data_IF_523233287430
#
_entry.id   IF_523233287430
#
_cell.length_a   1.000
_cell.length_b   1.000
_cell.length_c   1.000
_cell.angle_alpha   90.00
_cell.angle_beta   90.00
_cell.angle_gamma   90.00
#
_symmetry.space_group_name_H-M   'P 1'
#
loop_
_entity.id
_entity.type
_entity.pdbx_description
1 polymer ?
#
# COMPACT_ATOMS: atom_id res chain seq x y z
N UNK A 1 -25.86 14.64 -32.38
CA UNK A 1 -25.40 13.40 -32.08
C UNK A 1 -23.79 12.85 -31.52
N UNK A 2 -24.12 13.02 -30.40
CA UNK A 2 -23.06 12.49 -29.57
C UNK A 2 -22.10 10.76 -30.01
N UNK A 3 -21.28 10.94 -30.70
CA UNK A 3 -20.70 10.05 -31.19
C UNK A 3 -19.96 8.98 -30.31
N UNK A 4 -20.01 7.37 -30.07
CA UNK A 4 -19.13 6.22 -29.47
C UNK A 4 -17.66 7.15 -29.09
N UNK A 5 -17.24 7.96 -29.80
CA UNK A 5 -15.90 8.27 -29.52
C UNK A 5 -15.62 9.62 -29.24
N UNK A 6 -16.60 10.19 -28.58
CA UNK A 6 -16.12 11.36 -27.48
C UNK A 6 -15.44 10.88 -26.36
N UNK A 7 -14.55 11.97 -26.04
CA UNK A 7 -13.92 11.35 -25.05
C UNK A 7 -14.74 11.91 -23.65
N UNK A 8 -15.78 12.39 -23.73
CA UNK A 8 -16.36 13.16 -22.21
C UNK A 8 -17.61 11.69 -21.90
N UNK A 9 -17.24 10.43 -22.83
CA UNK A 9 -18.06 8.94 -22.34
C UNK A 9 -17.74 8.63 -21.95
N UNK A 10 -18.28 8.39 -20.04
CA UNK A 10 -18.24 7.12 -19.26
C UNK A 10 -17.63 5.89 -19.44
N UNK A 11 -17.66 5.18 -20.56
CA UNK A 11 -16.95 4.39 -20.88
C UNK A 11 -15.65 4.76 -21.48
N UNK A 12 -15.26 5.43 -21.59
CA UNK A 12 -13.85 5.92 -22.40
C UNK A 12 -12.84 6.48 -21.24
N UNK A 13 -13.34 7.22 -20.23
CA UNK A 13 -12.66 7.45 -19.18
C UNK A 13 -12.77 6.10 -18.07
N UNK A 14 -13.43 5.34 -18.01
CA UNK A 14 -12.91 4.35 -17.27
C UNK A 14 -12.07 3.17 -18.04
N UNK A 15 -11.92 3.29 -19.35
CA UNK A 15 -10.88 1.98 -19.94
C UNK A 15 -9.83 2.89 -19.58
N UNK A 16 -9.71 4.46 -20.09
CA UNK A 16 -8.47 5.22 -19.53
C UNK A 16 -7.67 4.88 -18.48
N UNK A 17 -8.57 4.75 -17.06
CA UNK A 17 -8.50 4.68 -15.88
C UNK A 17 -7.90 3.00 -15.52
N UNK A 18 -8.06 2.04 -16.70
CA UNK A 18 -7.57 0.73 -16.54
C UNK A 18 -6.18 1.03 -17.09
N UNK A 19 -6.19 1.49 -18.32
CA UNK A 19 -5.42 1.66 -18.93
C UNK A 19 -4.08 2.39 -17.81
N UNK A 20 -4.17 3.18 -17.51
CA UNK A 20 -3.60 4.37 -16.16
C UNK A 20 -3.09 3.55 -14.95
N UNK A 21 -4.09 2.80 -14.54
CA UNK A 21 -3.23 1.53 -13.43
C UNK A 21 -2.53 0.12 -13.95
N UNK A 22 -2.55 0.03 -15.47
CA UNK A 22 -2.23 -0.86 -16.41
C UNK A 22 -0.64 0.09 -16.39
N UNK A 23 -0.45 0.46 -16.52
CA UNK A 23 0.76 1.32 -16.78
C UNK A 23 1.75 1.60 -15.28
N UNK A 24 0.66 2.50 -13.99
CA UNK A 24 1.11 2.51 -13.07
C UNK A 24 1.48 1.08 -12.44
N UNK A 25 1.17 -0.14 -12.67
CA UNK A 25 1.50 -1.35 -12.02
C UNK A 25 2.54 -1.93 -12.39
N UNK A 26 2.66 -1.40 -13.86
CA UNK A 26 4.04 -2.14 -14.66
C UNK A 26 5.36 -1.30 -14.21
N UNK A 27 5.30 0.01 -14.13
CA UNK A 27 5.91 1.17 -13.48
C UNK A 27 6.85 0.70 -12.00
N UNK A 28 5.34 0.23 -11.39
CA UNK A 28 5.88 -0.32 -9.89
C UNK A 28 6.78 -1.41 -9.99
N UNK A 29 6.27 -2.30 -10.51
CA UNK A 29 6.90 -3.51 -10.70
C UNK A 29 8.55 -3.49 -11.20
N UNK A 30 8.58 -2.59 -12.49
CA UNK A 30 9.50 -2.40 -12.57
C UNK A 30 10.95 -1.41 -12.07
N UNK A 31 10.60 -0.39 -11.34
CA UNK A 31 11.21 0.45 -10.05
C UNK A 31 11.47 -0.42 -9.03
N UNK A 32 10.43 -1.36 -8.42
CA UNK A 32 10.37 -2.58 -7.90
C UNK A 32 11.99 -3.73 -7.57
N UNK A 33 12.58 -3.34 -8.96
CA UNK A 33 13.25 -4.67 -8.86
C UNK A 33 15.02 -4.45 -8.28
N UNK A 34 14.84 -3.58 -7.73
CA UNK A 34 16.33 -3.23 -7.35
C UNK A 34 15.32 -3.35 -5.25
N UNK A 35 15.71 -4.62 -4.81
CA UNK A 35 14.75 -4.03 -3.84
C UNK A 35 14.73 -3.09 -2.79
N UNK A 36 15.79 -2.46 -2.51
CA UNK A 36 16.12 -1.30 -2.03
C UNK A 36 14.92 0.00 -2.40
N UNK A 37 14.32 -0.02 -3.46
CA UNK A 37 13.72 1.15 -4.40
C UNK A 37 12.39 0.69 -4.06
N UNK A 38 11.84 -0.40 -3.63
CA UNK A 38 10.57 -1.22 -3.06
C UNK A 38 9.80 0.31 -2.50
N UNK A 39 10.06 0.82 -1.37
CA UNK A 39 9.50 2.19 -0.81
C UNK A 39 9.04 3.06 -1.47
N UNK A 40 10.18 3.23 -2.31
CA UNK A 40 9.98 4.77 -3.13
C UNK A 40 8.64 4.67 -4.21
N UNK A 41 8.74 3.23 -5.23
CA UNK A 41 7.97 2.87 -5.80
C UNK A 41 6.72 2.68 -5.25
N UNK A 42 6.47 2.01 -4.43
CA UNK A 42 5.53 2.25 -3.60
C UNK A 42 4.78 3.48 -3.21
N UNK A 43 5.73 4.24 -2.68
CA UNK A 43 5.29 5.69 -2.55
C UNK A 43 4.51 6.40 -3.43
N UNK A 44 5.42 6.26 -4.89
CA UNK A 44 4.89 7.05 -5.65
C UNK A 44 3.94 6.22 -6.74
N UNK A 45 3.45 4.96 -6.24
CA UNK A 45 1.85 4.52 -6.81
C UNK A 45 0.94 4.39 -6.44
N UNK A 46 1.32 4.90 -4.44
CA UNK A 46 0.30 5.71 -3.33
C UNK A 46 0.02 7.13 -4.13
N UNK A 47 0.82 7.71 -4.53
CA UNK A 47 0.61 9.42 -4.72
C UNK A 47 -0.03 9.74 -6.27
N UNK A 48 0.27 8.64 -7.15
CA UNK A 48 -0.42 8.78 -8.22
C UNK A 48 -2.09 7.94 -7.98
N UNK A 49 -2.29 6.69 -7.15
CA UNK A 49 -3.39 5.96 -7.01
C UNK A 49 -4.43 7.32 -6.13
N UNK A 50 -3.87 8.13 -5.19
CA UNK A 50 -5.05 9.08 -4.50
C UNK A 50 -5.36 10.24 -5.26
N UNK A 51 -3.81 10.67 -6.22
CA UNK A 51 -4.82 11.40 -7.18
C UNK A 51 -5.87 10.93 -8.40
N UNK A 52 -5.70 9.98 -8.32
CA UNK A 52 -6.44 9.29 -9.41
C UNK A 52 -8.05 9.16 -8.67
N UNK A 53 -7.76 8.67 -7.69
CA UNK A 53 -8.94 8.39 -7.14
C UNK A 53 -9.92 9.39 -7.01
N UNK A 54 -9.28 11.02 -6.99
CA UNK A 54 -9.91 12.19 -6.91
C UNK A 54 -10.53 12.98 -8.33
N UNK A 55 -9.95 12.20 -9.21
CA UNK A 55 -10.41 12.80 -10.69
C UNK A 55 -9.21 14.24 -10.97
N UNK A 56 -8.46 14.16 -10.29
CA UNK A 56 -7.06 15.02 -10.20
C UNK A 56 -6.06 15.06 -11.10
N UNK A 57 -6.49 14.05 -12.37
CA UNK A 57 -5.03 13.93 -13.28
C UNK A 57 -4.87 14.89 -14.28
N UNK A 58 -3.54 15.57 -13.21
CA UNK A 58 -2.85 16.82 -14.68
C UNK A 58 -1.70 16.11 -14.60
N UNK A 59 -1.33 15.87 -15.82
CA UNK A 59 0.02 15.71 -16.62
C UNK A 59 0.59 14.33 -16.77
N UNK A 60 -1.06 13.01 -17.17
CA UNK A 60 -0.53 11.32 -17.80
C UNK A 60 0.22 10.84 -15.91
N UNK A 61 0.22 9.49 -15.60
CA UNK A 61 0.73 8.91 -14.72
C UNK A 61 2.23 8.68 -14.99
N UNK A 62 2.60 8.62 -16.00
CA UNK A 62 4.32 8.26 -16.49
C UNK A 62 4.77 9.65 -15.83
N UNK A 63 4.25 10.98 -16.00
CA UNK A 63 5.12 12.23 -14.93
C UNK A 63 4.83 11.95 -13.49
N UNK A 64 3.84 12.04 -13.35
CA UNK A 64 3.37 11.67 -11.69
C UNK A 64 4.02 10.96 -10.88
N UNK A 65 4.17 9.60 -11.36
CA UNK A 65 5.11 8.43 -10.83
C UNK A 65 6.58 9.17 -10.99
N UNK A 66 6.98 9.08 -11.89
CA UNK A 66 8.98 9.66 -11.59
C UNK A 66 8.97 10.82 -11.03
N UNK A 67 8.11 11.58 -10.90
CA UNK A 67 8.04 13.03 -10.18
C UNK A 67 8.21 12.61 -8.86
N UNK A 68 6.81 12.02 -7.88
CA UNK A 68 7.03 11.44 -6.87
C UNK A 68 8.07 10.32 -6.76
N UNK A 69 8.35 9.54 -7.32
CA UNK A 69 9.35 8.94 -6.80
C UNK A 69 10.30 9.04 -6.70
N UNK A 70 12.19 10.21 -7.33
CA UNK A 70 12.63 11.08 -7.35
C UNK A 70 12.39 11.40 -6.13
N UNK A 71 11.42 12.46 -5.70
CA UNK A 71 11.19 13.27 -4.64
C UNK A 71 11.52 12.36 -3.13
N UNK A 72 10.86 11.49 -3.38
CA UNK A 72 10.72 10.09 -2.31
C UNK A 72 11.52 9.19 -2.00
N UNK A 73 12.73 9.33 -3.63
CA UNK A 73 13.90 8.20 -3.33
C UNK A 73 14.38 7.79 -1.83
N UNK A 74 15.00 8.60 -1.41
CA UNK A 74 16.11 8.23 -0.31
C UNK A 74 15.42 8.32 0.95
N UNK A 75 14.24 8.69 1.45
CA UNK A 75 13.65 8.69 2.75
C UNK A 75 12.41 7.68 2.63
N UNK A 76 11.61 7.29 1.48
CA UNK A 76 11.01 6.31 1.26
C UNK A 76 11.90 4.90 1.66
N UNK A 77 13.19 4.62 0.63
CA UNK A 77 14.14 3.95 0.54
C UNK A 77 14.49 3.57 2.00
N UNK A 78 15.12 4.87 3.27
CA UNK A 78 15.43 4.24 4.38
C UNK A 78 13.92 3.87 5.25
N UNK A 79 12.76 3.91 5.09
CA UNK A 79 11.62 3.67 5.57
C UNK A 79 11.96 2.33 5.15
N UNK A 80 11.87 1.81 4.02
CA UNK A 80 11.53 0.89 3.70
C UNK A 80 12.32 -0.48 4.39
N UNK A 81 13.85 0.25 3.99
CA UNK A 81 14.87 -1.02 4.83
C UNK A 81 15.03 -1.11 6.48
N UNK A 82 14.06 0.24 7.16
CA UNK A 82 13.90 0.16 8.62
C UNK A 82 12.84 -0.72 8.66
N UNK A 83 11.93 -0.75 7.65
CA UNK A 83 10.30 -1.42 8.16
C UNK A 83 10.76 -3.15 7.68
N UNK A 84 11.66 -3.53 6.66
CA UNK A 84 12.09 -4.88 6.15
C UNK A 84 13.28 -5.65 6.78
N UNK A 85 13.83 -4.86 7.87
CA UNK A 85 14.79 -5.35 8.86
C UNK A 85 13.96 -5.66 9.97
N UNK A 86 12.53 -4.82 10.72
CA UNK A 86 12.18 -5.26 11.96
C UNK A 86 11.25 -6.20 11.32
N UNK A 87 10.28 -6.29 10.31
CA UNK A 87 9.68 -7.46 9.72
C UNK A 87 10.43 -9.08 9.32
N UNK A 88 11.88 -8.50 9.26
CA UNK A 88 12.77 -9.76 9.04
C UNK A 88 12.94 -10.28 10.46
N UNK A 89 13.30 -9.36 11.56
CA UNK A 89 13.19 -9.88 12.25
C UNK A 89 12.19 -10.84 13.56
N UNK A 90 10.60 -10.12 13.34
CA UNK A 90 9.91 -10.49 13.63
C UNK A 90 9.26 -11.50 13.13
N UNK A 91 9.76 -11.83 11.74
CA UNK A 91 9.53 -13.18 11.20
C UNK A 91 10.76 -14.41 11.57
N UNK A 92 11.50 -13.82 11.86
CA UNK A 92 12.77 -14.78 12.17
C UNK A 92 12.29 -15.75 13.75
N UNK A 93 11.76 -14.26 14.15
CA UNK A 93 11.04 -14.85 15.63
C UNK A 93 10.19 -16.01 16.00
N UNK A 94 9.09 -15.89 15.07
CA UNK A 94 8.05 -16.49 14.97
C UNK A 94 8.25 -17.95 14.57
N UNK A 95 8.95 -17.82 13.34
CA UNK A 95 9.31 -19.52 12.95
C UNK A 95 10.80 -19.95 14.25
N UNK A 96 11.69 -19.43 15.34
CA UNK A 96 12.13 -19.85 15.59
C UNK A 96 11.66 -20.11 16.49
N UNK A 97 10.74 -19.70 17.50
CA UNK A 97 9.32 -19.91 18.69
C UNK A 97 8.87 -20.99 17.85
N UNK A 98 8.25 -21.18 16.67
CA UNK A 98 7.43 -22.23 16.51
C UNK A 98 7.70 -23.95 15.98
N UNK A 99 9.75 -23.87 15.70
CA UNK A 99 10.28 -24.44 15.00
C UNK A 99 11.21 -25.06 16.46
N UNK A 100 11.91 -24.15 16.82
CA UNK A 100 13.16 -24.77 17.23
C UNK A 100 13.30 -23.93 19.05
N UNK A 101 12.28 -23.77 19.81
CA UNK A 101 11.77 -23.24 20.86
C UNK A 101 12.59 -24.14 22.21
N UNK A 102 13.88 -23.66 22.52
CA UNK A 102 14.98 -24.31 23.55
C UNK A 102 13.84 -23.97 24.72
N UNK A 103 12.76 -23.32 25.16
CA UNK A 103 11.81 -23.42 26.06
C UNK A 103 11.03 -23.85 26.38
N UNK A 104 11.36 -25.16 27.61
CA UNK A 104 10.60 -26.28 28.34
C UNK A 104 8.91 -25.82 28.67
N UNK A 105 9.26 -24.56 29.49
CA UNK A 105 7.87 -23.88 29.79
C UNK A 105 6.94 -23.26 29.24
N UNK A 106 5.94 -24.24 28.85
CA UNK A 106 4.70 -23.90 28.29
C UNK A 106 4.16 -22.16 28.46
N UNK A 107 4.04 -22.06 29.75
CA UNK A 107 3.78 -20.54 29.88
C UNK A 107 4.89 -19.80 29.55
N UNK A 108 6.06 -19.66 29.52
CA UNK A 108 6.90 -18.64 29.21
C UNK A 108 6.53 -18.37 27.52
N UNK A 109 6.83 -19.54 26.63
CA UNK A 109 6.23 -19.71 25.31
C UNK A 109 5.34 -19.87 24.91
N UNK A 110 4.36 -19.41 25.47
CA UNK A 110 2.83 -18.64 25.03
C UNK A 110 2.68 -17.23 24.97
N UNK A 111 3.56 -16.68 26.73
CA UNK A 111 4.13 -15.50 26.66
C UNK A 111 4.52 -14.59 25.88
N UNK A 112 5.92 -15.12 25.09
CA UNK A 112 6.55 -15.03 24.03
C UNK A 112 6.08 -14.63 22.93
N UNK A 113 5.53 -15.60 22.14
CA UNK A 113 4.64 -15.91 21.31
C UNK A 113 3.04 -14.85 20.98
N UNK A 114 3.04 -14.40 22.49
CA UNK A 114 1.75 -13.50 22.38
C UNK A 114 1.76 -12.40 21.87
N UNK A 115 3.44 -11.84 22.87
CA UNK A 115 4.04 -10.77 22.44
C UNK A 115 4.65 -10.68 21.01
N UNK A 116 4.97 -11.38 20.55
CA UNK A 116 5.54 -11.36 19.14
C UNK A 116 4.80 -10.90 18.37
N UNK A 117 3.02 -11.93 18.22
CA UNK A 117 2.26 -11.82 17.75
C UNK A 117 1.66 -10.31 17.53
N UNK A 118 1.40 -9.66 18.98
CA UNK A 118 1.22 -8.43 19.24
C UNK A 118 2.27 -7.43 18.51
N UNK A 119 3.56 -7.61 18.18
CA UNK A 119 4.27 -6.51 17.35
C UNK A 119 3.98 -6.37 16.18
N UNK A 120 3.91 -7.73 15.79
CA UNK A 120 3.28 -8.00 14.32
C UNK A 120 2.05 -7.33 13.75
N UNK A 121 1.50 -7.32 14.64
CA UNK A 121 -0.12 -6.94 14.14
C UNK A 121 0.15 -5.06 14.49
N UNK A 122 1.31 -4.41 15.22
CA UNK A 122 1.83 -3.10 15.64
C UNK A 122 2.39 -2.64 14.10
N UNK A 123 3.39 -4.04 13.63
CA UNK A 123 4.00 -3.58 12.79
C UNK A 123 3.05 -3.11 11.24
N UNK A 124 2.09 -4.12 11.38
CA UNK A 124 1.60 -4.08 9.99
C UNK A 124 0.50 -3.25 9.96
N UNK A 125 -0.19 -2.75 10.88
CA UNK A 125 -0.50 -1.45 11.32
C UNK A 125 0.38 0.06 10.94
N UNK A 126 1.38 0.14 11.23
CA UNK A 126 2.25 0.71 10.83
C UNK A 126 2.69 0.57 9.30
N UNK A 127 2.82 -0.56 8.95
CA UNK A 127 3.24 -0.34 7.67
C UNK A 127 2.19 -0.05 6.36
N UNK A 128 1.27 -0.21 6.69
CA UNK A 128 -0.58 -0.23 5.85
C UNK A 128 -0.47 1.48 5.48
N UNK A 129 -0.25 2.58 6.50
CA UNK A 129 0.04 3.48 6.62
C UNK A 129 0.86 4.71 5.74
N UNK A 130 2.69 3.66 6.65
CA UNK A 130 3.59 4.67 6.35
C UNK A 130 3.87 5.05 4.99
N UNK A 131 3.68 4.23 4.18
CA UNK A 131 3.97 4.76 2.21
C UNK A 131 2.70 6.13 1.74
N UNK A 132 1.33 5.34 2.10
CA UNK A 132 0.52 6.42 1.86
C UNK A 132 0.94 7.80 2.43
N UNK A 133 1.35 7.97 3.97
CA UNK A 133 1.45 9.23 4.62
C UNK A 133 2.93 9.53 3.93
N UNK A 134 3.50 9.46 3.96
CA UNK A 134 4.85 9.71 2.70
C UNK A 134 4.66 10.37 1.22
N UNK A 135 3.68 9.57 0.78
CA UNK A 135 3.22 10.08 -0.46
C UNK A 135 2.34 11.41 -0.04
N UNK A 136 1.58 11.29 0.89
CA UNK A 136 0.87 12.80 1.18
C UNK A 136 1.21 14.29 1.84
N UNK A 137 2.12 13.80 2.52
CA UNK A 137 2.97 14.65 3.61
C UNK A 137 4.18 14.78 3.58
N UNK A 138 4.85 15.95 3.47
CA UNK A 138 6.15 16.22 3.75
C UNK A 138 7.17 15.99 5.07
N UNK A 139 7.21 15.26 5.47
CA UNK A 139 7.54 14.88 7.02
C UNK A 139 8.92 14.18 7.50
N UNK A 140 9.59 14.22 8.40
CA UNK A 140 10.89 13.70 8.87
C UNK A 140 10.76 12.27 8.59
N UNK A 141 11.77 11.58 8.89
CA UNK A 141 11.27 10.25 8.67
C UNK A 141 10.33 9.69 10.49
N UNK A 142 11.39 10.25 11.47
CA UNK A 142 10.83 10.09 12.74
C UNK A 142 8.78 10.77 12.81
N UNK A 143 8.83 11.53 12.30
CA UNK A 143 7.65 12.03 12.26
C UNK A 143 6.34 10.89 11.37
N UNK A 144 6.86 10.78 10.26
CA UNK A 144 6.03 9.78 9.30
C UNK A 144 5.75 8.65 10.38
N UNK A 145 6.59 8.02 11.23
CA UNK A 145 6.75 6.90 12.01
C UNK A 145 5.45 6.68 12.84
N UNK A 146 5.81 8.22 13.49
CA UNK A 146 4.80 8.68 14.29
C UNK A 146 3.31 9.02 14.04
N UNK A 147 2.65 9.42 13.06
CA UNK A 147 1.85 9.30 12.28
C UNK A 147 1.44 8.41 11.76
N UNK A 148 2.10 7.65 11.22
CA UNK A 148 1.72 6.02 10.68
C UNK A 148 1.12 5.20 12.05
N UNK A 149 1.16 4.99 12.97
CA UNK A 149 1.17 4.37 14.19
C UNK A 149 0.07 5.27 14.67
N UNK A 150 0.05 6.43 14.85
CA UNK A 150 -1.51 7.24 15.84
C UNK A 150 -2.51 7.29 14.51
N UNK A 151 -2.41 7.33 13.03
CA UNK A 151 -3.20 7.35 12.27
C UNK A 151 -4.06 6.06 12.23
N UNK A 152 -3.30 4.66 12.18
CA UNK A 152 -3.69 2.91 11.98
C UNK A 152 -4.24 3.30 13.27
N UNK A 153 -4.25 3.58 14.95
CA UNK A 153 -4.84 3.17 16.19
C UNK A 153 -5.87 3.80 16.02
N UNK A 154 -5.86 5.43 15.98
CA UNK A 154 -6.96 6.36 15.95
C UNK A 154 -8.04 5.89 14.77
N UNK A 155 -7.90 5.37 13.43
CA UNK A 155 -8.84 5.44 12.26
C UNK A 155 -9.04 3.48 12.31
N UNK A 156 -9.07 3.21 13.64
CA UNK A 156 -8.61 1.55 13.63
C UNK A 156 -10.18 0.37 12.91
N UNK A 157 -11.26 1.22 12.64
CA UNK A 157 -12.65 0.85 11.89
C UNK A 157 -11.67 0.80 10.18
N UNK A 158 -11.08 1.75 9.96
CA UNK A 158 -11.08 1.99 8.41
C UNK A 158 -9.59 1.17 8.20
N UNK A 159 -8.73 1.18 9.04
CA UNK A 159 -7.10 0.19 9.59
C UNK A 159 -7.87 -0.93 9.06
N UNK A 160 -8.96 -1.73 9.85
CA UNK A 160 -9.61 -3.23 9.48
C UNK A 160 -10.12 -3.48 8.16
N UNK A 161 -11.32 -2.33 7.68
CA UNK A 161 -11.61 -2.35 6.11
C UNK A 161 -10.78 -2.13 5.23
N UNK A 162 -9.22 -1.63 5.53
CA UNK A 162 -7.83 -1.42 4.36
C UNK A 162 -7.52 -2.90 4.18
N UNK A 163 -7.45 -3.51 4.97
CA UNK A 163 -6.38 -5.20 5.32
C UNK A 163 -7.47 -5.59 5.10
N UNK A 164 -8.58 -6.16 5.71
CA UNK A 164 -9.63 -6.99 5.31
C UNK A 164 -10.17 -6.44 3.77
N UNK A 165 -10.01 -5.66 2.95
CA UNK A 165 -10.81 -5.16 1.45
C UNK A 165 -9.39 -6.09 0.84
N UNK A 166 -8.24 -5.86 0.66
CA UNK A 166 -7.22 -6.26 0.22
C UNK A 166 -6.96 -7.42 0.70
N UNK A 167 -7.11 -8.22 1.42
CA UNK A 167 -7.40 -9.78 1.30
C UNK A 167 -8.03 -10.31 1.03
N UNK A 168 -9.72 -10.03 0.87
CA UNK A 168 -10.41 -10.22 -0.02
C UNK A 168 -9.83 -9.72 -1.28
N UNK A 169 -10.00 -8.80 -1.86
CA UNK A 169 -9.40 -8.49 -3.33
C UNK A 169 -8.44 -9.57 -3.70
N UNK A 170 -7.17 -9.93 -3.20
CA UNK A 170 -6.07 -11.40 -3.08
C UNK A 170 -6.77 -12.54 -3.36
N UNK A 171 -7.43 -12.97 -2.26
CA UNK A 171 -8.66 -13.99 -2.21
C UNK A 171 -9.21 -14.31 -3.41
N UNK A 172 -9.68 -13.32 -3.88
CA UNK A 172 -10.74 -13.27 -4.70
C UNK A 172 -9.99 -13.45 -5.92
N UNK A 173 -8.88 -12.89 -6.49
CA UNK A 173 -8.05 -13.00 -7.86
C UNK A 173 -7.67 -14.53 -7.53
N UNK A 174 -6.81 -14.55 -6.84
CA UNK A 174 -6.31 -16.06 -6.33
C UNK A 174 -7.67 -17.50 -6.78
N UNK A 175 -8.62 -16.99 -6.14
CA UNK A 175 -9.79 -18.12 -6.65
C UNK A 175 -9.80 -17.88 -8.04
N UNK A 176 -9.82 -16.69 -9.05
CA UNK A 176 -10.52 -16.52 -10.38
C UNK A 176 -9.20 -17.19 -11.17
N UNK A 177 -7.91 -16.86 -10.49
CA UNK A 177 -6.72 -17.75 -11.31
C UNK A 177 -7.31 -19.26 -11.08
N UNK A 178 -7.54 -20.07 -10.08
CA UNK A 178 -7.51 -21.48 -10.50
C UNK A 178 -8.69 -21.70 -11.14
N UNK A 179 -9.52 -20.89 -11.30
CA UNK A 179 -10.42 -21.31 -12.24
C UNK A 179 -10.66 -21.07 -13.32
N UNK A 180 -9.65 -20.14 -13.79
CA UNK A 180 -9.44 -19.54 -15.48
C UNK A 180 -7.82 -19.31 -15.78
N UNK A 181 -6.91 -19.98 -15.81
CA UNK A 181 -5.81 -19.86 -15.70
C UNK A 181 -5.33 -18.77 -16.99
N UNK A 182 -5.93 -18.72 -18.20
CA UNK A 182 -5.47 -18.28 -19.86
C UNK A 182 -6.17 -16.57 -19.58
N UNK A 183 -7.08 -16.36 -19.34
CA UNK A 183 -7.59 -14.97 -19.24
C UNK A 183 -6.94 -14.14 -17.30
N UNK A 184 -6.44 -14.83 -16.54
CA UNK A 184 -6.11 -14.46 -14.94
C UNK A 184 -4.63 -14.08 -14.80
N UNK A 185 -3.96 -13.95 -15.98
CA UNK A 185 -2.90 -13.51 -15.88
C UNK A 185 -2.80 -12.14 -16.59
N UNK A 186 -3.74 -11.40 -16.78
CA UNK A 186 -3.80 -9.84 -17.58
C UNK A 186 -4.43 -9.56 -16.24
N UNK A 187 -4.81 -10.11 -15.13
CA UNK A 187 -5.20 -9.45 -13.80
C UNK A 187 -3.62 -9.17 -13.08
N UNK A 188 -3.13 -10.24 -12.88
CA UNK A 188 -1.87 -9.80 -12.36
C UNK A 188 -1.22 -8.60 -12.61
N UNK A 189 -1.34 -8.09 -13.54
CA UNK A 189 -0.94 -6.49 -14.29
C UNK A 189 -1.64 -5.60 -13.50
N UNK A 190 -2.92 -5.75 -13.52
CA UNK A 190 -3.31 -4.40 -12.67
C UNK A 190 -3.85 -4.55 -11.13
N UNK A 191 -3.22 -5.84 -10.61
CA UNK A 191 -3.67 -6.39 -9.26
C UNK A 191 -3.13 -5.24 -7.93
N UNK A 192 -1.63 -5.03 -7.96
CA UNK A 192 -1.13 -4.11 -7.12
C UNK A 192 -1.87 -3.11 -7.11
N UNK A 193 -1.63 -1.95 -8.22
CA UNK A 193 -2.19 -0.69 -8.47
C UNK A 193 -3.92 -0.32 -8.26
N UNK A 194 -4.86 -1.81 -8.50
CA UNK A 194 -5.98 -1.72 -7.79
C UNK A 194 -6.30 -2.00 -6.72
N UNK A 195 -5.37 -2.44 -5.70
CA UNK A 195 -4.93 -2.58 -4.65
C UNK A 195 -5.11 -1.22 -3.91
N UNK A 196 -4.01 -0.65 -4.21
CA UNK A 196 -3.37 0.94 -3.91
C UNK A 196 -4.52 1.92 -4.19
N UNK A 197 -5.67 1.96 -4.86
CA UNK A 197 -6.37 2.61 -5.77
C UNK A 197 -7.44 2.21 -4.82
N UNK A 198 -8.34 0.73 -4.05
CA UNK A 198 -8.68 0.72 -2.85
C UNK A 198 -8.47 1.11 -1.97
N UNK A 199 -7.53 0.85 -1.56
CA UNK A 199 -6.83 1.75 -0.13
C UNK A 199 -6.52 3.38 -0.45
N UNK A 200 -6.23 3.76 -1.27
CA UNK A 200 -6.39 4.85 -1.57
C UNK A 200 -7.56 6.33 -1.39
N UNK A 201 -8.62 5.43 -1.98
CA UNK A 201 -9.70 5.97 -1.97
C UNK A 201 -10.29 6.23 0.10
N UNK A 202 -9.90 5.22 0.37
CA UNK A 202 -9.98 5.46 2.68
C UNK A 202 -9.11 6.20 2.73
N UNK A 203 -7.83 6.38 2.32
CA UNK A 203 -6.41 7.28 2.83
C UNK A 203 -6.88 8.25 2.65
N UNK A 204 -7.88 8.60 1.11
CA UNK A 204 -8.18 10.40 0.64
C UNK A 204 -8.82 10.39 2.08
N UNK A 205 -9.84 9.87 2.21
CA UNK A 205 -11.32 10.35 3.60
C UNK A 205 -10.61 10.59 4.79
N UNK A 206 -9.10 9.59 4.97
CA UNK A 206 -8.79 10.05 6.43
C UNK A 206 -7.92 11.22 6.40
N UNK A 207 -7.30 11.74 5.36
CA UNK A 207 -6.89 13.00 5.18
C UNK A 207 -6.98 14.09 4.84
N UNK A 208 -8.70 14.44 4.78
CA UNK A 208 -8.86 15.26 4.28
C UNK A 208 -9.37 15.71 5.20
N UNK A 209 -9.81 14.96 5.82
CA UNK A 209 -10.19 15.67 7.98
C UNK A 209 -9.07 16.12 8.60
N UNK A 210 -7.67 15.59 8.26
CA UNK A 210 -6.22 16.68 8.63
C UNK A 210 -6.16 17.60 7.80
N UNK A 211 -6.60 18.15 7.15
CA UNK A 211 -6.22 19.13 6.06
C UNK A 211 -7.37 20.43 6.06
N UNK A 212 -8.46 19.61 6.26
CA UNK A 212 -9.29 20.52 6.65
C UNK A 212 -9.05 21.28 7.97
N UNK A 213 -9.17 20.38 9.10
CA UNK A 213 -8.58 21.16 10.49
C UNK A 213 -7.36 21.70 10.60
N UNK A 214 -6.23 22.06 9.56
CA UNK A 214 -5.72 22.87 9.55
C UNK A 214 -5.38 24.26 8.86
N UNK A 215 -7.04 23.83 8.06
CA UNK A 215 -6.98 25.33 7.73
C UNK A 215 -7.97 26.36 8.27
N UNK A 216 -8.53 25.52 9.18
CA UNK A 216 -9.19 26.72 10.25
C UNK A 216 -8.76 27.01 11.41
#
# INVERSE_FOLDING_TARGET
>A
MGGLFNYDNPIWRFVGRIWDLFILNLLWVVCSIPIVTFGASTTAMYYCTMKIARDRDSGGVLSMFFHSFKDNLLQSTIIWVIMALVGGILFFDIRFFSFYSPIENTVIKMIIFTITCFLILLWLFIFTYIFPIQAKFINPIKQTFKLALFMSVKHLIRTIIILAGSVLILAAVYILIMRMPGVMSMLIFVLGSGISLFQASQFNMIFDKYIDENNE
#
